data_IF_108176697247
#
_entry.id   IF_108176697247
#
_cell.length_a   1.000
_cell.length_b   1.000
_cell.length_c   1.000
_cell.angle_alpha   90.00
_cell.angle_beta   90.00
_cell.angle_gamma   90.00
#
_symmetry.space_group_name_H-M   'P 1'
#
loop_
_entity.id
_entity.type
_entity.pdbx_description
1 polymer ?
#
# COMPACT_ATOMS: atom_id res chain seq x y z
N UNK A 1 -24.69 -19.31 32.85
CA UNK A 1 -25.58 -18.39 33.67
C UNK A 1 -24.22 -17.63 34.09
N UNK A 2 -23.74 -16.49 33.01
CA UNK A 2 -23.04 -15.08 33.16
C UNK A 2 -23.14 -14.23 32.54
N UNK A 3 -24.04 -13.25 33.22
CA UNK A 3 -24.93 -12.21 32.90
C UNK A 3 -23.55 -11.10 32.39
N UNK A 4 -23.52 -10.24 31.23
CA UNK A 4 -22.72 -9.45 30.97
C UNK A 4 -23.50 -8.31 31.29
N UNK A 5 -23.01 -7.38 32.05
CA UNK A 5 -23.10 -5.53 32.09
C UNK A 5 -22.98 -5.19 31.56
N UNK A 6 -23.55 -4.36 30.46
CA UNK A 6 -23.08 -3.04 29.43
C UNK A 6 -23.15 -1.54 29.82
N UNK A 7 -22.36 -0.64 29.80
CA UNK A 7 -22.22 0.56 30.27
C UNK A 7 -23.00 1.15 29.07
N UNK A 8 -24.45 1.93 29.27
CA UNK A 8 -24.75 2.99 28.65
C UNK A 8 -24.24 4.29 28.66
N UNK A 9 -23.53 5.52 27.83
CA UNK A 9 -24.04 6.60 27.82
C UNK A 9 -25.14 7.56 27.00
N UNK A 10 -25.78 7.90 27.66
CA UNK A 10 -26.71 8.73 26.71
C UNK A 10 -26.21 10.26 27.26
N UNK A 11 -25.78 10.88 25.65
CA UNK A 11 -25.64 12.15 25.58
C UNK A 11 -26.76 12.85 24.66
N UNK A 12 -27.34 13.52 25.68
CA UNK A 12 -28.39 14.75 24.84
C UNK A 12 -28.12 15.64 24.12
N UNK A 13 -28.24 15.85 23.06
CA UNK A 13 -28.57 17.39 21.97
C UNK A 13 -29.24 18.33 22.22
N UNK A 14 -28.75 19.40 23.05
CA UNK A 14 -29.90 20.68 22.96
C UNK A 14 -30.27 21.15 21.15
N UNK A 15 -31.62 21.07 20.94
CA UNK A 15 -31.51 22.09 20.18
C UNK A 15 -31.90 23.11 20.05
N UNK A 16 -31.69 24.44 19.74
CA UNK A 16 -32.02 25.60 19.57
C UNK A 16 -32.90 26.29 18.98
N UNK A 17 -34.00 26.79 19.21
CA UNK A 17 -35.22 27.52 18.20
C UNK A 17 -34.96 28.60 17.31
N UNK A 18 -34.83 29.17 15.80
CA UNK A 18 -34.69 30.29 15.05
C UNK A 18 -36.42 31.23 15.25
N UNK A 19 -35.39 32.29 15.21
CA UNK A 19 -36.60 33.75 15.13
C UNK A 19 -35.95 34.77 14.34
N UNK A 20 -36.40 35.99 13.86
CA UNK A 20 -37.35 36.09 12.66
C UNK A 20 -36.41 37.08 11.49
N UNK A 21 -37.04 36.89 10.35
CA UNK A 21 -37.35 38.01 9.47
C UNK A 21 -36.36 39.37 9.48
N UNK A 22 -36.09 40.26 8.14
CA UNK A 22 -36.12 41.35 7.82
C UNK A 22 -35.76 41.42 6.15
N UNK A 23 -36.34 42.88 6.07
CA UNK A 23 -37.50 43.06 4.79
C UNK A 23 -36.34 43.39 3.42
N UNK A 24 -36.55 43.37 2.13
CA UNK A 24 -36.62 43.65 0.58
C UNK A 24 -36.35 45.21 1.09
N UNK A 25 -35.93 45.86 -0.06
CA UNK A 25 -35.38 46.87 -1.14
C UNK A 25 -34.01 46.80 -1.28
N UNK A 26 -33.33 47.32 -2.71
CA UNK A 26 -34.24 47.10 -4.02
C UNK A 26 -32.76 48.05 -4.39
N UNK A 27 -32.07 47.29 -5.81
CA UNK A 27 -31.74 48.35 -7.39
C UNK A 27 -31.62 47.33 -8.05
N UNK A 28 -32.17 48.47 -9.47
CA UNK A 28 -32.12 47.96 -10.77
C UNK A 28 -30.55 48.10 -11.58
N UNK A 29 -30.28 47.21 -12.60
CA UNK A 29 -29.80 47.54 -13.61
C UNK A 29 -28.79 48.64 -13.73
N UNK A 30 -26.99 48.14 -14.37
CA UNK A 30 -26.75 48.62 -14.73
C UNK A 30 -26.05 48.01 -15.97
N UNK A 31 -26.58 47.89 -17.27
CA UNK A 31 -25.85 47.89 -17.91
C UNK A 31 -24.60 48.01 -18.49
N UNK A 32 -23.91 46.93 -18.59
CA UNK A 32 -22.28 47.58 -19.18
C UNK A 32 -22.29 46.77 -20.54
N UNK A 33 -22.12 47.76 -21.89
CA UNK A 33 -21.92 47.08 -23.23
C UNK A 33 -20.63 46.37 -23.12
N UNK A 34 -20.16 45.01 -22.95
CA UNK A 34 -19.36 44.09 -23.45
C UNK A 34 -19.16 44.43 -25.25
N UNK A 35 -17.71 45.49 -25.15
CA UNK A 35 -17.34 45.22 -26.74
C UNK A 35 -16.28 44.24 -27.03
N UNK A 36 -17.06 43.65 -28.14
CA UNK A 36 -17.16 42.26 -28.97
C UNK A 36 -15.59 41.89 -28.80
N UNK A 37 -14.56 40.95 -28.72
CA UNK A 37 -13.06 40.41 -28.62
C UNK A 37 -13.51 39.21 -28.90
N UNK A 38 -12.04 38.95 -29.95
CA UNK A 38 -11.89 37.70 -30.96
C UNK A 38 -12.05 36.29 -29.98
N UNK A 39 -13.13 35.20 -30.73
CA UNK A 39 -12.66 34.22 -29.95
C UNK A 39 -11.42 33.50 -30.59
N UNK A 40 -10.63 33.25 -29.70
CA UNK A 40 -9.49 32.48 -29.77
C UNK A 40 -10.09 30.77 -30.09
N UNK A 41 -9.93 29.84 -30.69
CA UNK A 41 -10.23 28.68 -31.38
C UNK A 41 -10.39 27.98 -29.98
N UNK A 42 -10.76 27.47 -29.03
CA UNK A 42 -10.67 26.65 -28.09
C UNK A 42 -10.75 25.48 -28.86
N UNK A 43 -9.35 24.28 -28.68
CA UNK A 43 -8.85 23.25 -29.30
C UNK A 43 -10.00 22.10 -28.52
N UNK A 44 -11.00 22.09 -29.66
CA UNK A 44 -12.05 20.69 -28.73
C UNK A 44 -11.66 19.42 -28.50
N UNK A 45 -11.63 19.21 -27.37
CA UNK A 45 -11.22 18.25 -26.26
C UNK A 45 -11.85 16.82 -27.00
N UNK A 46 -11.29 16.31 -27.95
CA UNK A 46 -11.95 15.15 -28.63
C UNK A 46 -11.55 13.76 -27.90
N UNK A 47 -12.44 13.50 -26.82
CA UNK A 47 -12.75 12.69 -26.40
C UNK A 47 -12.89 11.25 -26.87
N UNK A 48 -11.70 10.52 -27.67
CA UNK A 48 -12.15 8.91 -28.35
C UNK A 48 -12.55 7.82 -27.53
N UNK A 49 -13.85 7.67 -27.65
CA UNK A 49 -14.23 6.46 -27.05
C UNK A 49 -13.26 5.68 -27.90
N UNK A 50 -12.90 4.41 -27.37
CA UNK A 50 -12.55 3.21 -27.63
C UNK A 50 -13.70 2.44 -28.25
N UNK A 51 -13.73 2.00 -29.20
CA UNK A 51 -14.94 0.97 -29.27
C UNK A 51 -15.07 -0.23 -28.15
N UNK A 52 -15.91 -0.43 -27.62
CA UNK A 52 -16.14 -1.59 -26.78
C UNK A 52 -16.38 -2.80 -27.27
N UNK A 53 -15.60 -4.19 -27.79
CA UNK A 53 -16.36 -5.30 -27.58
C UNK A 53 -16.73 -6.25 -26.78
N UNK A 54 -17.85 -5.87 -25.77
CA UNK A 54 -17.85 -6.59 -24.71
C UNK A 54 -18.51 -5.53 -23.42
N UNK A 55 -19.29 -5.16 -23.07
CA UNK A 55 -19.72 -4.72 -22.40
C UNK A 55 -18.98 -3.50 -20.82
N UNK A 56 -19.07 -2.84 -20.83
CA UNK A 56 -18.30 -2.20 -19.67
C UNK A 56 -16.94 -1.66 -19.54
N UNK A 57 -16.48 -0.90 -20.74
CA UNK A 57 -15.01 -0.34 -20.77
C UNK A 57 -14.83 0.12 -18.64
N UNK A 58 -14.04 -0.92 -17.99
CA UNK A 58 -13.45 0.40 -16.99
C UNK A 58 -12.47 1.33 -16.85
N UNK A 59 -12.78 2.32 -17.19
CA UNK A 59 -11.74 3.26 -17.49
C UNK A 59 -10.84 3.47 -16.36
N UNK A 60 -11.80 3.34 -15.01
CA UNK A 60 -10.43 2.93 -14.35
C UNK A 60 -9.68 2.15 -14.56
N UNK A 61 -10.00 0.90 -14.90
CA UNK A 61 -8.58 -0.19 -15.41
C UNK A 61 -7.74 0.06 -16.64
N UNK A 62 -8.40 0.85 -16.98
CA UNK A 62 -7.97 1.39 -18.46
C UNK A 62 -6.80 2.27 -17.87
N UNK A 63 -7.22 3.36 -16.68
CA UNK A 63 -6.29 4.58 -16.53
C UNK A 63 -4.63 3.97 -15.76
N UNK A 64 -5.40 3.21 -14.32
CA UNK A 64 -4.40 2.34 -13.85
C UNK A 64 -3.27 1.78 -14.37
N UNK A 65 -4.00 0.73 -15.84
CA UNK A 65 -2.52 0.26 -16.39
C UNK A 65 -2.29 1.43 -17.76
N UNK A 66 -2.22 2.75 -17.82
CA UNK A 66 -1.40 3.39 -18.45
C UNK A 66 -0.34 3.32 -18.80
N UNK A 67 0.19 2.89 -19.83
CA UNK A 67 1.74 3.42 -19.96
C UNK A 67 2.25 4.26 -20.54
N UNK A 68 2.84 5.18 -19.71
CA UNK A 68 3.07 6.77 -19.72
C UNK A 68 4.88 6.71 -20.04
N UNK A 69 5.74 6.03 -20.43
CA UNK A 69 6.59 5.91 -21.38
C UNK A 69 6.84 6.46 -22.12
N UNK A 70 6.30 6.25 -23.39
CA UNK A 70 6.14 7.51 -24.88
C UNK A 70 5.51 8.76 -24.28
N UNK A 71 5.30 9.29 -23.15
CA UNK A 71 4.63 10.48 -23.10
C UNK A 71 5.75 11.28 -21.81
N UNK A 72 6.84 10.51 -20.83
CA UNK A 72 7.68 11.11 -20.09
C UNK A 72 8.64 10.14 -19.58
N UNK A 73 9.76 10.64 -19.34
CA UNK A 73 10.74 9.80 -18.73
C UNK A 73 10.35 9.58 -17.15
N UNK A 74 9.58 10.21 -16.84
CA UNK A 74 9.45 10.28 -15.12
C UNK A 74 8.90 9.13 -14.70
N UNK A 75 9.19 8.75 -13.24
CA UNK A 75 8.94 7.70 -12.83
C UNK A 75 7.92 7.91 -11.93
N UNK A 76 6.89 6.55 -10.94
CA UNK A 76 6.58 7.07 -9.69
C UNK A 76 7.43 6.13 -8.81
N UNK A 77 7.80 6.27 -8.08
CA UNK A 77 8.96 5.27 -6.83
C UNK A 77 7.86 5.53 -5.76
N UNK A 78 7.31 4.31 -5.03
CA UNK A 78 6.84 3.80 -3.65
C UNK A 78 7.58 3.54 -2.39
N UNK A 79 7.83 4.92 -1.85
CA UNK A 79 8.35 4.26 -0.67
C UNK A 79 8.09 3.66 0.76
N UNK A 80 8.38 2.51 0.80
CA UNK A 80 7.90 1.51 1.84
C UNK A 80 8.65 1.71 2.93
N UNK A 81 8.01 1.52 4.45
CA UNK A 81 8.59 1.51 5.92
C UNK A 81 7.41 0.53 6.94
N UNK A 82 8.18 0.69 7.77
CA UNK A 82 7.60 -0.19 9.22
C UNK A 82 7.09 0.67 10.13
N UNK A 83 6.15 0.81 10.22
CA UNK A 83 5.45 1.93 11.49
C UNK A 83 5.51 1.44 12.24
N UNK A 84 4.60 2.59 13.48
CA UNK A 84 5.05 2.48 14.90
C UNK A 84 5.11 1.13 15.55
N UNK A 85 4.11 0.25 14.99
CA UNK A 85 3.85 -1.08 15.90
C UNK A 85 4.64 -1.75 15.88
N UNK A 86 5.69 -1.68 14.67
CA UNK A 86 7.04 -2.70 14.24
C UNK A 86 6.21 -3.87 13.53
N UNK A 87 5.05 -4.22 13.10
CA UNK A 87 4.27 -5.24 12.32
C UNK A 87 3.53 -4.38 11.31
N UNK A 88 3.23 -3.01 11.14
CA UNK A 88 1.79 -2.60 10.04
C UNK A 88 3.37 -1.77 9.23
N UNK A 89 2.77 -1.95 7.93
CA UNK A 89 3.81 -1.05 6.68
C UNK A 89 2.90 -0.42 6.01
N UNK A 90 3.74 0.82 5.75
CA UNK A 90 3.48 2.31 5.47
C UNK A 90 3.89 2.34 4.26
N UNK A 91 3.14 3.64 3.04
CA UNK A 91 3.79 3.40 1.70
C UNK A 91 3.32 4.90 1.62
N UNK A 92 3.94 5.58 0.56
CA UNK A 92 3.57 6.36 0.11
C UNK A 92 4.42 7.02 -1.05
N UNK A 93 3.80 7.32 -2.38
CA UNK A 93 4.23 7.34 -3.92
C UNK A 93 5.20 8.64 -3.82
N UNK A 94 6.30 9.06 -4.94
CA UNK A 94 6.78 10.51 -5.53
C UNK A 94 7.05 10.21 -6.97
N UNK A 95 6.66 11.32 -7.56
CA UNK A 95 7.37 11.46 -9.06
C UNK A 95 9.00 11.10 -8.84
N UNK A 96 9.95 10.52 -9.42
CA UNK A 96 11.30 11.23 -9.87
C UNK A 96 11.44 11.45 -11.84
N UNK A 97 12.46 12.06 -11.74
CA UNK A 97 13.03 12.47 -12.87
C UNK A 97 13.06 11.67 -13.91
N UNK A 98 13.77 10.50 -13.77
CA UNK A 98 14.50 9.50 -14.54
C UNK A 98 14.18 8.14 -13.70
N UNK A 99 14.22 7.07 -14.75
CA UNK A 99 14.64 5.93 -14.14
C UNK A 99 15.90 5.79 -13.50
N UNK A 100 15.66 5.08 -12.09
CA UNK A 100 16.65 5.39 -11.09
C UNK A 100 17.22 3.55 -10.35
N UNK A 101 18.60 2.98 -10.58
CA UNK A 101 19.15 1.43 -10.24
C UNK A 101 19.70 1.78 -8.79
N UNK A 102 20.37 2.49 -8.37
CA UNK A 102 21.30 2.39 -7.18
C UNK A 102 20.29 2.96 -6.22
N UNK A 103 19.97 2.64 -4.88
CA UNK A 103 19.50 3.25 -3.61
C UNK A 103 20.07 4.06 -3.46
N UNK A 104 21.33 4.33 -3.38
CA UNK A 104 21.79 6.04 -3.17
C UNK A 104 21.80 7.08 -3.70
N UNK A 105 20.90 6.88 -4.79
CA UNK A 105 20.51 7.51 -6.10
C UNK A 105 18.95 8.49 -5.36
N UNK A 106 18.30 7.69 -5.12
CA UNK A 106 16.91 8.11 -4.31
C UNK A 106 17.14 9.00 -3.23
N UNK A 107 16.61 10.12 -3.62
CA UNK A 107 16.35 11.20 -2.51
C UNK A 107 15.92 10.94 -0.93
N UNK A 108 16.65 10.90 -0.29
CA UNK A 108 15.49 11.18 1.28
C UNK A 108 14.43 11.16 1.17
N UNK A 109 13.46 10.78 1.79
CA UNK A 109 12.19 12.01 2.17
C UNK A 109 11.63 11.79 3.77
N UNK A 110 10.91 12.51 3.93
CA UNK A 110 10.54 12.28 5.44
C UNK A 110 8.76 12.19 5.38
N UNK A 111 7.96 11.60 6.56
CA UNK A 111 6.72 11.48 6.76
C UNK A 111 6.36 12.02 8.07
N UNK A 112 5.25 12.07 8.61
CA UNK A 112 4.97 12.40 10.10
C UNK A 112 4.32 11.23 10.77
N UNK A 113 5.70 11.63 11.23
CA UNK A 113 5.51 10.22 12.61
C UNK A 113 4.82 9.62 13.82
N UNK A 114 3.80 11.46 13.67
CA UNK A 114 3.10 11.43 14.87
C UNK A 114 1.84 10.31 14.37
N UNK A 115 1.16 10.39 13.43
CA UNK A 115 0.60 9.42 12.23
C UNK A 115 0.77 8.37 12.54
N UNK A 116 1.91 7.53 13.19
CA UNK A 116 2.12 6.22 13.11
C UNK A 116 3.08 5.49 14.28
N UNK A 117 2.84 6.72 15.28
CA UNK A 117 3.18 6.42 16.37
C UNK A 117 5.05 6.26 17.06
N UNK A 118 5.66 7.40 15.75
CA UNK A 118 7.05 6.93 16.01
C UNK A 118 7.77 7.97 16.23
N UNK A 119 6.89 9.36 16.28
CA UNK A 119 7.88 10.61 16.98
C UNK A 119 6.06 11.59 17.74
N UNK A 120 6.55 12.32 18.79
CA UNK A 120 5.47 12.93 18.99
C UNK A 120 4.98 14.30 18.23
N UNK A 121 3.93 14.61 18.71
CA UNK A 121 2.92 15.65 18.11
C UNK A 121 3.94 17.14 17.63
N UNK A 122 4.76 17.43 19.06
CA UNK A 122 5.83 18.89 18.26
C UNK A 122 6.97 18.72 17.61
N UNK A 123 7.38 17.49 17.79
CA UNK A 123 8.28 17.38 16.46
C UNK A 123 8.15 15.71 15.96
N UNK A 124 7.15 15.86 14.88
CA UNK A 124 7.23 14.36 14.42
C UNK A 124 7.86 14.27 13.22
N UNK A 125 8.71 14.70 12.52
CA UNK A 125 9.17 14.77 11.19
C UNK A 125 9.85 13.27 11.52
N UNK A 126 9.97 12.22 10.73
CA UNK A 126 10.32 11.34 10.47
C UNK A 126 10.89 10.82 9.16
N UNK A 127 12.55 10.64 9.26
CA UNK A 127 13.63 10.56 7.46
C UNK A 127 13.08 9.38 7.28
N UNK A 128 13.10 8.90 5.62
CA UNK A 128 12.83 7.51 5.51
C UNK A 128 14.53 7.75 4.21
N UNK A 129 15.34 7.01 4.67
CA UNK A 129 15.84 6.33 4.07
C UNK A 129 16.13 5.18 2.89
N UNK A 130 16.43 5.61 1.66
CA UNK A 130 16.45 4.36 0.79
C UNK A 130 17.68 2.88 0.85
N UNK A 131 17.18 2.01 0.43
CA UNK A 131 17.74 1.31 1.10
C UNK A 131 17.43 -0.03 0.15
N UNK A 132 16.72 -0.30 -0.77
CA UNK A 132 16.21 -1.29 -1.51
C UNK A 132 15.56 -1.00 -2.93
N UNK A 133 15.59 -0.76 -3.89
CA UNK A 133 14.63 -1.34 -5.27
C UNK A 133 14.14 -2.08 -6.15
N UNK A 134 13.10 -2.05 -5.92
CA UNK A 134 12.28 -3.89 -6.67
C UNK A 134 10.98 -3.12 -7.71
N UNK A 135 11.08 -3.55 -8.75
CA UNK A 135 10.19 -3.49 -10.06
C UNK A 135 8.99 -3.01 -9.69
N UNK A 136 8.07 -2.31 -9.75
CA UNK A 136 6.45 -2.13 -8.80
C UNK A 136 5.79 -3.56 -10.11
N UNK A 137 4.78 -4.26 -9.74
CA UNK A 137 4.28 -5.28 -9.81
C UNK A 137 2.98 -4.45 -9.93
N UNK A 138 2.26 -3.35 -9.53
CA UNK A 138 1.27 -2.66 -9.92
C UNK A 138 0.77 -1.99 -10.74
N UNK A 139 2.45 -1.08 -10.85
CA UNK A 139 2.60 0.11 -11.98
C UNK A 139 2.70 -0.84 -13.13
N UNK A 140 4.01 -1.35 -12.92
CA UNK A 140 4.54 -1.58 -14.35
C UNK A 140 6.01 -1.09 -14.78
N UNK A 141 5.74 -1.19 -15.70
CA UNK A 141 6.99 -0.20 -16.34
C UNK A 141 8.06 -0.20 -15.80
N UNK A 142 8.52 1.41 -15.77
CA UNK A 142 10.03 1.60 -15.21
C UNK A 142 9.62 1.87 -13.73
N UNK A 143 8.66 1.74 -13.44
CA UNK A 143 8.03 2.06 -11.28
C UNK A 143 8.71 1.08 -10.42
N UNK A 144 9.04 1.96 -9.70
CA UNK A 144 10.09 1.00 -8.34
C UNK A 144 8.99 0.89 -6.85
N UNK A 145 9.03 0.15 -6.25
CA UNK A 145 9.24 0.25 -4.75
C UNK A 145 10.58 0.10 -4.47
N UNK A 146 10.79 0.77 -3.12
CA UNK A 146 11.25 1.84 -2.35
C UNK A 146 11.19 0.90 -0.76
N UNK A 147 12.44 -0.11 -0.71
CA UNK A 147 12.41 -0.16 0.85
C UNK A 147 12.94 0.71 1.37
N UNK A 148 12.72 0.90 2.70
CA UNK A 148 13.73 2.35 3.57
C UNK A 148 13.69 2.23 4.62
N UNK A 149 14.50 2.69 5.15
CA UNK A 149 14.76 2.71 6.35
C UNK A 149 14.34 4.05 7.61
N UNK A 150 14.08 3.71 8.31
CA UNK A 150 13.42 5.20 9.28
C UNK A 150 14.41 5.78 10.40
N UNK A 151 15.12 7.39 10.39
CA UNK A 151 15.47 7.74 11.34
C UNK A 151 15.06 9.25 11.56
N UNK A 152 15.59 9.37 12.66
CA UNK A 152 15.03 10.97 13.03
C UNK A 152 15.76 12.41 12.53
N UNK A 153 15.50 13.04 12.53
CA UNK A 153 15.99 14.32 11.72
C UNK A 153 17.02 14.69 11.71
N UNK A 154 18.00 14.55 13.13
CA UNK A 154 19.36 14.18 13.41
C UNK A 154 20.02 12.95 13.28
N UNK A 155 19.55 11.95 12.29
CA UNK A 155 20.21 11.57 11.75
C UNK A 155 20.64 9.65 12.71
N UNK A 156 19.61 9.87 13.83
CA UNK A 156 19.56 8.62 14.58
C UNK A 156 18.46 7.65 14.24
N UNK A 157 18.83 5.94 14.40
CA UNK A 157 17.60 5.05 14.14
C UNK A 157 16.59 5.22 15.05
N UNK A 158 15.84 5.06 14.77
CA UNK A 158 13.84 5.06 15.95
C UNK A 158 14.05 3.95 16.07
N UNK A 159 13.61 3.91 17.07
CA UNK A 159 13.13 2.42 17.91
C UNK A 159 12.48 1.58 17.08
N UNK A 160 12.02 1.71 16.32
CA UNK A 160 11.41 0.37 15.46
C UNK A 160 12.16 0.15 14.71
N UNK A 161 13.23 1.40 13.96
CA UNK A 161 14.24 0.45 12.99
C UNK A 161 15.07 -0.65 13.64
N UNK A 162 14.68 -1.77 13.23
CA UNK A 162 15.36 -3.18 13.31
C UNK A 162 16.57 -3.22 12.57
N UNK A 163 16.28 -2.94 10.92
CA UNK A 163 17.56 -3.00 10.13
C UNK A 163 18.61 -2.29 10.34
N UNK A 164 18.52 -1.10 10.88
CA UNK A 164 19.99 -0.66 11.45
C UNK A 164 20.77 -1.47 12.60
N UNK A 165 20.49 -1.82 13.13
CA UNK A 165 21.38 -2.85 14.04
C UNK A 165 21.67 -3.94 12.80
N UNK A 166 20.86 -4.94 12.44
CA UNK A 166 20.79 -5.46 11.70
C UNK A 166 21.67 -5.65 10.55
N UNK A 167 22.14 -4.66 9.89
CA UNK A 167 23.35 -3.77 9.03
C UNK A 167 24.23 -3.64 9.59
N UNK A 168 24.27 -3.50 10.97
CA UNK A 168 25.59 -3.00 11.32
C UNK A 168 26.41 -4.70 11.69
N UNK A 169 25.70 -5.30 11.78
CA UNK A 169 26.43 -6.86 12.34
C UNK A 169 27.09 -7.67 10.64
N UNK A 170 25.82 -7.13 10.11
CA UNK A 170 26.23 -7.57 8.43
C UNK A 170 27.26 -7.18 7.95
N UNK A 171 27.78 -6.14 7.68
CA UNK A 171 29.18 -5.31 8.10
C UNK A 171 30.07 -5.90 8.36
N UNK A 172 30.19 -6.16 9.82
CA UNK A 172 31.61 -7.13 10.39
C UNK A 172 31.63 -7.63 9.26
N UNK A 173 33.35 -7.33 9.17
CA UNK A 173 34.07 -8.52 7.94
C UNK A 173 34.33 -9.95 8.24
N UNK A 174 33.73 -9.94 9.48
CA UNK A 174 33.83 -11.35 9.85
C UNK A 174 32.62 -12.30 9.80
N UNK A 175 31.55 -11.53 9.61
CA UNK A 175 29.88 -12.17 9.32
C UNK A 175 30.09 -12.28 7.85
N UNK A 176 30.38 -11.26 7.08
CA UNK A 176 30.34 -10.80 6.01
C UNK A 176 30.92 -12.31 4.82
N UNK A 177 32.53 -12.11 5.36
CA UNK A 177 33.29 -13.54 4.51
C UNK A 177 32.61 -14.87 4.92
N UNK A 178 31.73 -15.23 6.15
CA UNK A 178 31.20 -16.32 6.14
C UNK A 178 29.82 -16.54 5.21
N UNK A 179 29.44 -15.60 5.00
CA UNK A 179 28.60 -15.52 3.15
C UNK A 179 26.85 -15.85 3.86
N UNK A 180 26.32 -15.62 4.97
CA UNK A 180 25.39 -16.26 5.41
C UNK A 180 24.28 -16.03 4.76
N UNK A 181 23.86 -17.01 4.81
CA UNK A 181 22.16 -17.44 3.27
C UNK A 181 21.26 -17.71 4.50
N UNK A 182 19.99 -17.25 4.44
CA UNK A 182 18.82 -17.38 5.07
C UNK A 182 17.90 -17.81 4.19
N UNK A 183 16.85 -18.42 4.40
CA UNK A 183 15.41 -19.12 4.08
C UNK A 183 14.20 -18.84 5.27
N UNK A 184 13.60 -18.20 4.63
CA UNK A 184 12.00 -17.77 5.44
C UNK A 184 11.21 -18.38 4.85
N UNK A 185 10.50 -19.33 5.50
CA UNK A 185 8.75 -20.14 5.36
C UNK A 185 8.37 -18.93 5.97
N UNK A 186 7.26 -17.73 5.33
CA UNK A 186 5.99 -16.78 5.86
C UNK A 186 4.59 -17.57 5.73
N UNK A 187 4.58 -18.17 6.42
CA UNK A 187 2.70 -18.45 6.58
C UNK A 187 1.89 -17.40 6.71
N UNK A 188 0.66 -17.06 6.04
CA UNK A 188 -0.74 -16.23 6.34
C UNK A 188 -1.54 -17.21 5.85
N UNK A 189 -2.69 -16.21 6.79
CA UNK A 189 -4.15 -16.35 6.53
C UNK A 189 -5.03 -15.80 5.99
N UNK A 190 -5.39 -16.05 5.04
CA UNK A 190 -6.49 -14.89 4.22
C UNK A 190 -8.01 -15.03 5.11
N UNK A 191 -8.22 -13.83 5.32
CA UNK A 191 -9.31 -13.75 5.66
C UNK A 191 -10.73 -12.90 5.44
N UNK A 192 -12.04 -12.97 5.48
CA UNK A 192 -13.17 -12.42 4.78
C UNK A 192 -13.11 -10.69 4.94
N UNK A 193 -13.19 -9.28 5.01
CA UNK A 193 -12.99 -8.65 5.43
C UNK A 193 -14.02 -8.05 6.41
N UNK A 194 -15.66 -8.65 5.88
CA UNK A 194 -16.43 -8.38 6.76
C UNK A 194 -16.89 -8.92 7.87
N UNK A 195 -16.36 -9.96 7.98
CA UNK A 195 -16.71 -11.16 9.23
C UNK A 195 -15.40 -11.46 9.68
N UNK A 196 -14.03 -11.16 9.36
CA UNK A 196 -13.09 -10.93 9.64
C UNK A 196 -12.78 -12.41 10.26
N UNK A 197 -13.61 -13.65 9.33
CA UNK A 197 -13.21 -15.26 9.31
C UNK A 197 -12.30 -15.60 8.01
N UNK A 198 -12.17 -16.37 8.50
CA UNK A 198 -10.73 -17.63 7.23
C UNK A 198 -11.60 -17.60 6.00
N UNK A 199 -10.82 -17.36 5.00
CA UNK A 199 -11.37 -17.78 3.78
C UNK A 199 -12.13 -19.08 3.18
N UNK A 200 -13.22 -19.21 2.98
CA UNK A 200 -13.57 -20.79 2.62
C UNK A 200 -13.88 -21.67 4.03
N UNK A 201 -14.00 -20.85 5.59
CA UNK A 201 -15.06 -21.51 6.29
C UNK A 201 -16.50 -21.01 6.43
N UNK A 202 -17.50 -21.39 6.91
CA UNK A 202 -18.53 -21.42 7.31
C UNK A 202 -18.32 -20.70 8.04
N UNK A 203 -19.22 -19.40 8.02
CA UNK A 203 -18.79 -17.94 9.26
C UNK A 203 -19.87 -18.87 10.28
N UNK A 204 -19.06 -18.23 11.31
CA UNK A 204 -19.62 -19.08 12.83
C UNK A 204 -19.31 -20.78 13.08
N UNK A 205 -18.82 -21.20 11.68
CA UNK A 205 -18.40 -22.64 11.96
C UNK A 205 -17.12 -23.18 12.12
N UNK A 206 -16.82 -24.18 11.73
CA UNK A 206 -15.51 -24.94 11.55
C UNK A 206 -15.70 -25.68 10.16
N UNK A 207 -14.94 -25.80 9.23
CA UNK A 207 -14.66 -26.45 7.76
C UNK A 207 -14.02 -27.66 8.60
N UNK A 208 -14.45 -29.20 7.82
CA UNK A 208 -13.92 -30.39 7.86
C UNK A 208 -12.74 -30.77 8.26
N UNK A 209 -12.43 -31.51 9.29
CA UNK A 209 -11.00 -31.90 10.06
C UNK A 209 -9.85 -31.31 8.99
N UNK A 210 -8.69 -31.25 9.29
CA UNK A 210 -7.29 -31.43 8.76
C UNK A 210 -7.51 -32.51 8.15
N UNK A 211 -6.79 -32.23 6.86
CA UNK A 211 -6.36 -33.62 6.02
C UNK A 211 -5.84 -33.13 4.76
N UNK A 212 -7.55 -32.96 4.30
CA UNK A 212 -7.61 -32.19 2.66
C UNK A 212 -6.75 -31.36 1.88
N UNK A 213 -6.58 -30.58 2.63
CA UNK A 213 -5.94 -29.23 2.73
C UNK A 213 -4.38 -28.87 2.55
N UNK A 214 -3.98 -29.42 3.12
CA UNK A 214 -2.19 -29.08 2.50
C UNK A 214 -1.98 -29.51 1.22
N UNK A 215 -1.39 -29.12 0.42
CA UNK A 215 -0.94 -28.95 -0.47
C UNK A 215 -2.88 -29.55 -1.64
N UNK A 216 -3.53 -29.32 -1.36
CA UNK A 216 -4.73 -29.54 -1.56
C UNK A 216 -5.03 -29.21 -3.14
N UNK A 217 -6.02 -29.42 -4.44
CA UNK A 217 -6.26 -29.01 -5.39
C UNK A 217 -8.05 -29.12 -5.43
N UNK A 218 -8.62 -28.13 -6.04
CA UNK A 218 -10.10 -28.67 -5.95
C UNK A 218 -10.91 -27.14 -5.00
N UNK A 219 -11.93 -26.62 -5.96
CA UNK A 219 -12.71 -25.60 -5.27
C UNK A 219 -12.94 -25.96 -3.64
N UNK A 220 -12.92 -27.08 -3.12
CA UNK A 220 -13.22 -27.73 -1.88
C UNK A 220 -12.33 -27.88 -0.70
N UNK A 221 -11.08 -27.30 -1.63
CA UNK A 221 -10.08 -27.68 -0.36
C UNK A 221 -8.96 -26.54 -0.71
N UNK A 222 -8.80 -26.03 -1.79
CA UNK A 222 -7.89 -24.74 -1.80
C UNK A 222 -8.39 -23.37 -2.55
N UNK A 223 -8.29 -22.51 -1.30
CA UNK A 223 -9.10 -21.25 -1.70
C UNK A 223 -8.20 -20.11 -1.43
N UNK A 224 -8.65 -19.32 -2.28
CA UNK A 224 -7.18 -17.91 -2.30
C UNK A 224 -6.22 -18.43 -3.32
N UNK A 225 -5.97 -19.41 -3.99
CA UNK A 225 -5.25 -19.53 -5.04
C UNK A 225 -4.82 -18.13 -5.68
N UNK A 226 -5.32 -17.68 -6.78
CA UNK A 226 -6.05 -16.51 -7.12
C UNK A 226 -4.92 -15.63 -6.89
N UNK A 227 -4.91 -15.35 -5.53
CA UNK A 227 -4.26 -14.22 -4.46
C UNK A 227 -2.63 -14.62 -4.13
N UNK A 228 -2.57 -16.10 -3.72
CA UNK A 228 -1.48 -17.06 -3.89
C UNK A 228 -0.53 -16.65 -5.23
N UNK A 229 -0.72 -17.25 -6.78
CA UNK A 229 -0.55 -17.47 -7.52
C UNK A 229 -0.10 -15.60 -8.45
N UNK A 230 -1.19 -14.93 -7.93
CA UNK A 230 -0.50 -13.31 -8.18
C UNK A 230 -0.09 -13.00 -7.78
N UNK A 231 0.49 -13.26 -5.83
CA UNK A 231 1.48 -12.88 -5.16
C UNK A 231 2.84 -12.86 -5.75
N UNK A 232 2.73 -14.42 -6.19
CA UNK A 232 4.20 -15.15 -6.57
C UNK A 232 4.28 -14.62 -7.68
N UNK A 233 3.93 -14.74 -9.14
CA UNK A 233 4.07 -13.41 -9.93
C UNK A 233 4.19 -12.54 -9.96
N UNK A 234 4.23 -11.43 -9.05
CA UNK A 234 4.67 -10.00 -8.64
C UNK A 234 5.85 -9.78 -7.63
N UNK A 235 5.94 -10.98 -6.68
CA UNK A 235 7.19 -11.19 -6.22
C UNK A 235 8.68 -11.71 -7.57
N UNK A 236 8.31 -12.64 -8.33
CA UNK A 236 9.35 -12.55 -9.51
C UNK A 236 9.47 -12.11 -10.39
N UNK A 237 8.27 -11.00 -10.67
CA UNK A 237 8.48 -9.59 -11.74
C UNK A 237 9.24 -8.24 -10.67
N UNK A 238 9.13 -8.16 -9.43
CA UNK A 238 9.48 -7.44 -8.70
C UNK A 238 11.38 -7.58 -8.68
N UNK A 239 11.67 -8.56 -8.68
CA UNK A 239 12.95 -9.40 -8.27
C UNK A 239 12.81 -9.92 -7.00
N UNK A 240 11.79 -9.42 -6.37
CA UNK A 240 11.84 -10.75 -5.07
C UNK A 240 12.77 -12.46 -5.06
N UNK A 241 13.38 -12.61 -4.38
CA UNK A 241 14.02 -14.26 -4.77
C UNK A 241 13.07 -15.26 -3.73
N UNK A 242 11.67 -15.44 -4.48
CA UNK A 242 10.91 -16.01 -4.02
C UNK A 242 11.28 -17.33 -4.71
N UNK A 243 11.01 -18.84 -3.44
CA UNK A 243 11.29 -20.08 -4.11
C UNK A 243 10.37 -20.91 -4.41
N UNK A 244 9.06 -20.57 -3.89
CA UNK A 244 7.80 -21.56 -3.78
C UNK A 244 6.53 -21.18 -3.05
N UNK A 245 5.88 -21.86 -3.24
CA UNK A 245 4.53 -21.59 -2.19
C UNK A 245 3.79 -23.07 -2.07
N UNK A 246 2.84 -23.30 -1.26
CA UNK A 246 1.94 -24.19 -1.09
C UNK A 246 0.89 -23.91 -0.17
N UNK A 247 -0.10 -24.38 -0.43
CA UNK A 247 -1.44 -24.34 0.44
C UNK A 247 -1.21 -24.72 2.31
N UNK A 248 -1.42 -24.30 2.82
CA UNK A 248 -1.09 -24.78 4.43
C UNK A 248 -2.10 -26.02 4.81
N UNK A 249 -2.19 -26.17 6.45
CA UNK A 249 -2.57 -27.36 6.62
C UNK A 249 -4.21 -26.74 6.81
N UNK A 250 -4.22 -25.16 7.25
CA UNK A 250 -5.69 -24.81 7.47
C UNK A 250 -6.04 -24.14 6.49
N UNK A 251 -7.20 -24.27 6.18
CA UNK A 251 -8.38 -23.83 5.15
C UNK A 251 -8.07 -21.99 4.88
N UNK A 252 -7.72 -21.65 3.96
CA UNK A 252 -7.19 -20.23 3.48
C UNK A 252 -6.15 -19.98 4.39
N UNK A 253 -5.45 -21.05 4.65
CA UNK A 253 -3.89 -20.41 4.85
C UNK A 253 -2.84 -20.87 4.07
N UNK A 254 -1.88 -20.23 3.75
CA UNK A 254 -1.03 -20.57 2.46
C UNK A 254 0.27 -19.82 2.94
N UNK A 255 1.46 -20.00 2.38
CA UNK A 255 2.81 -20.09 2.56
C UNK A 255 3.45 -19.64 1.55
N UNK A 256 4.50 -18.81 1.94
CA UNK A 256 5.56 -18.83 0.58
C UNK A 256 6.70 -18.48 1.01
N UNK A 257 8.17 -18.93 0.30
CA UNK A 257 9.18 -19.15 0.99
C UNK A 257 10.22 -18.30 -0.20
N UNK A 258 11.50 -17.73 1.02
CA UNK A 258 12.04 -16.84 0.44
C UNK A 258 13.57 -16.99 0.49
N UNK A 259 14.52 -17.09 -0.63
CA UNK A 259 15.69 -17.59 -0.59
C UNK A 259 16.72 -16.54 -0.54
N UNK A 260 18.02 -16.41 0.40
CA UNK A 260 18.88 -15.42 0.28
C UNK A 260 18.32 -13.71 0.44
N UNK A 261 17.27 -13.95 1.38
CA UNK A 261 16.48 -12.81 1.86
C UNK A 261 17.86 -11.93 2.79
N UNK A 262 18.64 -11.09 2.18
CA UNK A 262 20.08 -10.21 3.22
C UNK A 262 19.09 -8.71 3.36
N UNK A 263 18.40 -8.50 2.20
CA UNK A 263 17.78 -7.28 2.16
C UNK A 263 16.83 -7.18 3.26
N UNK A 264 15.91 -8.45 3.43
CA UNK A 264 14.55 -8.40 4.31
C UNK A 264 14.40 -8.62 5.46
N UNK A 265 15.76 -8.16 6.25
CA UNK A 265 15.57 -8.37 8.20
C UNK A 265 14.72 -7.02 8.65
N UNK A 266 13.79 -7.12 8.26
CA UNK A 266 12.53 -6.02 8.89
C UNK A 266 12.51 -6.56 9.91
#
# INVERSE_FOLDING_TARGET
>A
MAQILAASPTCQMKLTKPSPIASSKLWSSVMLKQKKQNSSKLRSFKVMALQSDNSTINRVESLLNLDTKPFTDRIIAEYIWIGGSGIDLRSKSRTLEKPVEDPSELPKWNYDGSSTGQAPGEDSEVILYPQAIFRDPFRGGNNILVICDTYTPAGEPIPTNKRARAAEIFSNKKVNEEIPWFGIEQEYTLLQPNVNWPLGWPVGAYPGPQGPYYCGVGAEKSWGRDISDAHYKACLYAGINISGTNGEVMPGQVSFFSKKLLIIIL
#
